data_IF_538700698881
#
_entry.id   IF_538700698881
#
_cell.length_a   1.000
_cell.length_b   1.000
_cell.length_c   1.000
_cell.angle_alpha   90.00
_cell.angle_beta   90.00
_cell.angle_gamma   90.00
#
_symmetry.space_group_name_H-M   'P 1'
#
loop_
_entity.id
_entity.type
_entity.pdbx_description
1 polymer ?
#
# COMPACT_ATOMS: atom_id res chain seq x y z
N UNK A 1 19.60 2.64 11.08
CA UNK A 1 18.14 1.44 12.06
C UNK A 1 18.51 -0.18 11.98
N UNK A 2 18.18 -0.47 12.75
CA UNK A 2 18.16 -2.06 12.62
C UNK A 2 17.06 -2.37 12.10
N UNK A 3 17.20 -3.72 11.27
CA UNK A 3 16.02 -4.68 10.61
C UNK A 3 15.12 -4.73 11.84
N UNK A 4 13.96 -4.35 11.23
CA UNK A 4 12.66 -4.62 12.23
C UNK A 4 12.02 -5.74 11.71
N UNK A 5 11.66 -6.81 12.37
CA UNK A 5 11.13 -8.13 11.30
C UNK A 5 9.78 -8.37 12.67
N UNK A 6 8.62 -8.24 11.58
CA UNK A 6 7.30 -9.13 12.47
C UNK A 6 6.61 -9.87 11.35
N UNK A 7 6.01 -11.24 12.45
CA UNK A 7 5.81 -12.37 11.87
C UNK A 7 4.19 -11.99 12.33
N UNK A 8 3.70 -12.05 10.96
CA UNK A 8 2.20 -11.71 11.16
C UNK A 8 1.48 -13.10 11.23
N UNK A 9 0.37 -12.83 12.16
CA UNK A 9 -0.80 -13.58 12.19
C UNK A 9 -1.57 -13.78 11.33
N UNK A 10 -3.07 -14.84 10.73
CA UNK A 10 -3.78 -14.13 9.89
C UNK A 10 -4.21 -13.28 9.61
N UNK A 11 -4.98 -12.59 10.83
CA UNK A 11 -5.52 -11.66 10.63
C UNK A 11 -4.69 -9.97 10.44
N UNK A 12 -3.45 -10.15 11.05
CA UNK A 12 -2.68 -8.86 10.53
C UNK A 12 -1.94 -8.93 8.68
N UNK A 13 -2.10 -10.82 8.96
CA UNK A 13 -1.53 -11.05 7.02
C UNK A 13 -2.66 -10.55 5.89
N UNK A 14 -3.92 -10.71 6.18
CA UNK A 14 -5.02 -10.05 5.61
C UNK A 14 -5.25 -8.47 5.24
N UNK A 15 -4.92 -7.60 6.94
CA UNK A 15 -5.09 -6.08 6.74
C UNK A 15 -3.61 -5.92 6.04
N UNK A 16 -2.38 -6.62 6.10
CA UNK A 16 -1.20 -6.24 5.54
C UNK A 16 -0.77 -6.44 3.89
N UNK A 17 -1.40 -7.23 3.53
CA UNK A 17 -1.62 -7.54 2.07
C UNK A 17 -2.58 -6.58 1.92
N UNK A 18 -4.11 -5.98 2.49
CA UNK A 18 -4.72 -4.95 1.90
C UNK A 18 -4.04 -3.80 1.71
N UNK A 19 -3.11 -3.39 2.69
CA UNK A 19 -2.38 -2.56 2.88
C UNK A 19 -1.34 -2.37 1.60
N UNK A 20 -0.42 -3.37 1.27
CA UNK A 20 0.11 -3.34 0.38
C UNK A 20 -0.43 -3.53 -1.49
N UNK A 21 -1.74 -4.52 -1.77
CA UNK A 21 -2.20 -3.70 -2.46
C UNK A 21 -2.99 -2.49 -3.26
N UNK A 22 -3.41 -1.77 -1.81
CA UNK A 22 -4.26 -0.37 -1.82
C UNK A 22 -2.44 -0.26 -2.19
N UNK A 23 -1.52 0.23 -2.16
CA UNK A 23 -0.09 0.60 -2.20
C UNK A 23 0.44 0.25 -3.75
N UNK A 24 0.02 -0.51 -4.41
CA UNK A 24 0.42 -1.33 -5.55
C UNK A 24 -0.58 -0.64 -6.70
N UNK A 25 -1.97 -0.70 -6.69
CA UNK A 25 -3.09 -0.13 -7.13
C UNK A 25 -2.78 1.04 -7.06
N UNK A 26 -2.13 2.02 -6.39
CA UNK A 26 -1.42 3.89 -6.27
C UNK A 26 -1.42 3.68 -6.79
N UNK A 27 0.51 3.28 -7.06
CA UNK A 27 1.36 3.39 -7.56
C UNK A 27 1.86 2.90 -8.96
N UNK A 28 1.16 1.87 -9.34
CA UNK A 28 1.03 1.56 -10.77
C UNK A 28 0.63 2.05 -11.93
N UNK A 29 -0.28 3.12 -11.10
CA UNK A 29 -1.25 3.89 -12.31
C UNK A 29 -0.28 4.79 -12.96
N UNK A 30 -0.12 5.39 -14.39
CA UNK A 30 0.29 6.28 -14.88
C UNK A 30 -0.35 7.14 -14.28
N UNK A 31 -0.22 7.86 -13.27
CA UNK A 31 -1.11 9.49 -12.54
C UNK A 31 -1.00 10.35 -13.48
N UNK A 32 -0.06 10.75 -14.49
CA UNK A 32 0.28 11.78 -15.42
C UNK A 32 -1.07 11.52 -16.59
N UNK A 33 -1.37 10.79 -16.51
CA UNK A 33 -2.74 10.16 -17.62
C UNK A 33 -3.80 10.39 -16.88
N UNK A 34 -4.13 10.53 -15.35
CA UNK A 34 -5.22 10.50 -14.99
C UNK A 34 -6.00 11.97 -15.06
N UNK A 35 -7.08 12.45 -14.78
CA UNK A 35 -7.50 13.41 -14.38
C UNK A 35 -7.50 14.01 -13.19
N UNK A 36 -6.64 15.13 -12.80
CA UNK A 36 -6.82 16.29 -11.82
C UNK A 36 -7.19 15.30 -10.08
N UNK A 37 -8.86 15.06 -10.27
CA UNK A 37 -9.54 14.48 -9.09
C UNK A 37 -8.92 13.09 -8.82
N UNK A 38 -8.59 12.43 -9.59
CA UNK A 38 -8.26 10.94 -9.80
C UNK A 38 -6.33 11.14 -9.03
N UNK A 39 -5.73 12.29 -9.28
CA UNK A 39 -4.14 12.21 -9.44
C UNK A 39 -4.01 12.27 -7.85
N UNK A 40 -5.31 13.52 -6.99
CA UNK A 40 -4.92 14.14 -6.29
C UNK A 40 -5.06 12.53 -4.80
N UNK A 41 -6.30 11.66 -5.55
CA UNK A 41 -7.38 10.42 -4.56
C UNK A 41 -5.66 9.75 -4.55
N UNK A 42 -5.00 9.31 -5.99
CA UNK A 42 -4.35 8.44 -5.59
C UNK A 42 -3.04 8.42 -5.16
N UNK A 43 -2.57 9.73 -5.03
CA UNK A 43 -1.18 10.61 -4.20
C UNK A 43 -1.70 10.22 -2.40
N UNK A 44 -2.88 10.68 -2.20
CA UNK A 44 -3.32 10.44 -0.66
C UNK A 44 -3.79 8.71 -0.25
N UNK A 45 -4.18 8.65 -0.96
CA UNK A 45 -4.60 7.27 -0.46
C UNK A 45 -3.01 6.20 -0.84
N UNK A 46 -2.28 6.47 -2.06
CA UNK A 46 -1.00 5.83 -1.79
C UNK A 46 0.03 6.08 -0.10
N UNK A 47 0.09 7.61 -0.09
CA UNK A 47 0.99 7.87 0.92
C UNK A 47 -0.29 7.46 2.32
N UNK A 48 -1.53 7.07 2.19
CA UNK A 48 -2.25 6.47 3.85
C UNK A 48 -1.93 4.93 4.00
N UNK A 49 -1.97 4.27 2.68
CA UNK A 49 -1.06 2.76 2.57
C UNK A 49 -0.06 2.68 2.85
N UNK A 50 0.72 3.62 2.82
CA UNK A 50 2.22 3.68 3.11
C UNK A 50 2.53 4.18 4.80
N UNK A 51 1.66 4.58 5.15
CA UNK A 51 1.63 4.75 6.63
C UNK A 51 1.09 3.86 7.34
N UNK A 52 0.16 3.20 6.95
CA UNK A 52 -0.86 1.85 7.54
C UNK A 52 0.42 0.66 8.05
N UNK A 53 1.45 0.45 6.22
CA UNK A 53 2.16 -0.27 6.07
C UNK A 53 3.33 -0.15 7.62
N UNK A 54 3.92 1.52 7.48
CA UNK A 54 5.00 1.56 8.09
C UNK A 54 4.73 1.59 9.49
N UNK A 55 3.22 2.11 9.91
CA UNK A 55 2.59 1.97 11.32
C UNK A 55 2.67 0.58 11.91
N UNK A 56 2.22 -0.26 11.21
CA UNK A 56 2.65 -1.72 11.87
C UNK A 56 4.13 -2.66 11.72
N UNK A 57 4.79 -1.84 10.58
CA UNK A 57 6.29 -2.41 11.09
C UNK A 57 6.77 -1.95 12.15
N UNK A 58 6.45 -0.61 12.66
CA UNK A 58 7.05 -0.22 13.67
C UNK A 58 6.71 -0.19 15.12
N UNK A 59 5.33 -0.22 14.88
CA UNK A 59 4.56 -0.05 16.51
C UNK A 59 3.56 -1.21 16.59
N UNK A 60 4.02 -2.49 15.82
CA UNK A 60 2.62 -3.62 15.47
C UNK A 60 1.63 -3.28 15.55
N UNK A 61 0.77 -2.02 15.30
CA UNK A 61 -0.47 -1.66 15.55
C UNK A 61 -1.11 -0.95 14.29
N UNK A 62 -1.75 -2.01 13.75
CA UNK A 62 -2.79 -1.65 12.74
C UNK A 62 -3.63 -0.51 12.91
N UNK A 63 -3.66 0.79 12.81
CA UNK A 63 -4.46 2.16 13.05
C UNK A 63 -5.72 1.87 11.97
N UNK A 64 -7.05 1.39 12.53
CA UNK A 64 -8.21 0.96 11.93
C UNK A 64 -8.34 2.38 11.03
N UNK A 65 -8.40 3.26 11.75
CA UNK A 65 -8.45 4.93 10.75
C UNK A 65 -8.13 4.46 9.16
N UNK A 66 -6.63 3.82 9.40
CA UNK A 66 -6.08 3.93 7.55
C UNK A 66 -6.83 3.27 7.23
N UNK A 67 -6.97 1.96 7.39
CA UNK A 67 -8.20 0.82 6.74
C UNK A 67 -9.49 1.86 6.54
N UNK A 68 -9.90 2.05 7.37
CA UNK A 68 -11.24 2.59 7.04
C UNK A 68 -11.49 3.76 6.11
N UNK A 69 -10.33 4.78 5.95
CA UNK A 69 -9.99 5.37 4.82
C UNK A 69 -9.80 4.72 3.55
N UNK A 70 -8.69 3.69 3.58
CA UNK A 70 -8.65 3.14 2.00
C UNK A 70 -9.70 2.37 1.75
N UNK A 71 -10.85 1.86 2.66
CA UNK A 71 -11.92 1.14 2.08
C UNK A 71 -12.72 2.17 1.52
N UNK A 72 -13.11 3.50 2.42
CA UNK A 72 -14.00 4.50 1.57
C UNK A 72 -13.60 5.17 0.42
N UNK A 73 -12.37 5.48 0.04
CA UNK A 73 -11.70 6.25 -0.89
C UNK A 73 -11.97 4.52 -1.97
N UNK A 74 -11.59 3.60 -1.83
CA UNK A 74 -11.81 2.24 -2.86
C UNK A 74 -13.44 2.08 -3.35
N UNK A 75 -14.48 2.54 -2.38
CA UNK A 75 -15.90 2.29 -2.47
C UNK A 75 -16.21 3.58 -3.28
N UNK A 76 -15.39 4.60 -2.98
CA UNK A 76 -15.55 6.39 -3.45
C UNK A 76 -15.32 5.79 -5.06
N UNK A 77 -14.12 5.34 -5.90
CA UNK A 77 -14.01 5.09 -6.66
C UNK A 77 -14.58 4.08 -7.50
N UNK A 78 -15.09 2.65 -6.33
CA UNK A 78 -15.81 2.28 -7.34
C UNK A 78 -17.46 2.82 -7.91
N UNK A 79 -17.77 4.15 -7.34
CA UNK A 79 -18.78 4.26 -7.79
C UNK A 79 -18.90 6.02 -8.50
N UNK A 80 -17.23 5.51 -9.34
CA UNK A 80 -16.93 7.01 -10.93
C UNK A 80 -17.55 6.15 -11.86
N UNK A 81 -18.10 7.27 -12.16
CA UNK A 81 -18.24 7.06 -14.09
C UNK A 81 -17.35 6.04 -14.58
N UNK A 82 -17.71 5.18 -15.66
CA UNK A 82 -16.76 4.59 -16.55
C UNK A 82 -15.85 4.85 -17.07
N UNK A 83 -15.67 6.23 -17.27
CA UNK A 83 -14.58 6.87 -18.39
C UNK A 83 -14.07 7.60 -17.67
N UNK A 84 -14.40 7.88 -16.39
CA UNK A 84 -13.15 8.73 -15.19
C UNK A 84 -12.16 7.74 -15.16
N UNK A 85 -12.58 6.30 -14.80
CA UNK A 85 -11.92 4.81 -14.54
C UNK A 85 -11.17 4.57 -15.76
N UNK A 86 -11.46 4.95 -17.37
CA UNK A 86 -11.05 4.06 -18.44
C UNK A 86 -9.45 4.49 -18.30
N UNK A 87 -8.56 5.34 -17.99
CA UNK A 87 -7.23 5.16 -18.34
C UNK A 87 -6.50 4.46 -16.94
N UNK A 88 -7.45 4.00 -16.24
CA UNK A 88 -6.71 2.99 -14.82
C UNK A 88 -5.98 1.41 -15.50
N UNK A 89 -4.74 1.09 -15.03
CA UNK A 89 -4.49 -0.14 -15.62
C UNK A 89 -5.16 -0.94 -14.68
N UNK A 90 -5.31 -0.81 -13.54
CA UNK A 90 -5.91 -1.77 -12.47
C UNK A 90 -7.19 -0.88 -12.22
N UNK A 91 -8.53 -1.27 -12.22
CA UNK A 91 -9.83 -1.26 -12.23
C UNK A 91 -9.71 -1.57 -10.26
N UNK A 92 -10.91 0.10 -9.75
CA UNK A 92 -10.79 -0.44 -8.35
C UNK A 92 -11.77 -2.24 -7.90
N UNK A 93 -12.05 -2.43 -9.07
CA UNK A 93 -12.95 -3.84 -8.43
C UNK A 93 -11.43 -4.94 -8.60
N UNK A 94 -10.86 -4.77 -9.35
CA UNK A 94 -9.95 -5.39 -9.71
C UNK A 94 -8.17 -5.57 -8.39
N UNK A 95 -8.24 -4.46 -7.53
CA UNK A 95 -7.45 -4.43 -6.37
C UNK A 95 -7.60 -5.27 -5.64
N UNK A 96 -8.31 -6.45 -5.26
CA UNK A 96 -8.62 -7.72 -4.21
C UNK A 96 -8.24 -8.90 -5.18
N UNK A 97 -7.59 -8.79 -6.54
CA UNK A 97 -7.09 -9.64 -7.67
C UNK A 97 -5.52 -9.61 -7.60
N UNK A 98 -4.73 -8.47 -7.29
CA UNK A 98 -3.52 -8.45 -6.83
C UNK A 98 -2.92 -9.57 -6.09
N UNK A 99 -2.22 -10.53 -6.99
CA UNK A 99 -1.32 -11.70 -5.77
C UNK A 99 -0.49 -11.40 -5.68
N UNK A 100 0.11 -11.66 -4.39
CA UNK A 100 0.65 -11.17 -3.67
C UNK A 100 1.41 -12.50 -3.12
N UNK A 101 1.60 -13.57 -4.01
CA UNK A 101 2.31 -15.28 -3.99
C UNK A 101 4.01 -14.89 -3.75
N UNK A 102 4.50 -14.18 -4.11
CA UNK A 102 5.97 -13.93 -3.91
C UNK A 102 6.56 -12.71 -3.09
N UNK A 103 7.85 -13.32 -3.07
CA UNK A 103 8.33 -12.19 -2.23
C UNK A 103 8.47 -10.53 -2.73
N UNK A 104 7.97 -9.83 -2.27
CA UNK A 104 8.48 -8.73 -2.90
C UNK A 104 9.27 -7.53 -1.68
N UNK A 105 9.59 -6.90 -2.41
CA UNK A 105 10.80 -5.87 -2.01
C UNK A 105 10.31 -4.45 -2.58
N UNK A 106 9.76 -3.46 -1.44
CA UNK A 106 9.63 -2.28 -1.93
C UNK A 106 10.34 -0.88 -1.05
N UNK A 107 11.22 -0.59 -2.01
CA UNK A 107 11.74 1.09 -1.20
C UNK A 107 11.23 2.00 -1.17
N UNK A 108 11.25 2.70 -0.16
CA UNK A 108 10.62 3.96 0.29
C UNK A 108 11.59 4.74 0.66
N UNK A 109 11.33 6.43 0.37
CA UNK A 109 11.50 7.48 1.04
C UNK A 109 11.12 7.78 2.21
N UNK A 110 12.14 7.79 3.12
CA UNK A 110 11.24 7.65 4.41
C UNK A 110 11.36 9.65 5.45
N UNK A 111 10.45 9.85 5.19
CA UNK A 111 10.79 12.00 5.29
C UNK A 111 11.06 12.29 6.33
N UNK A 112 10.62 11.72 7.53
CA UNK A 112 10.71 11.61 8.72
C UNK A 112 11.82 11.45 9.15
N UNK A 113 12.46 10.53 8.45
CA UNK A 113 13.82 10.10 9.06
C UNK A 113 15.09 9.90 7.63
N UNK A 114 14.55 11.27 6.92
CA UNK A 114 15.27 11.63 5.71
C UNK A 114 16.28 10.29 5.45
N UNK A 115 15.67 9.41 5.07
CA UNK A 115 16.14 8.16 4.44
C UNK A 115 15.64 6.84 3.45
N UNK A 116 16.72 6.38 2.85
CA UNK A 116 15.93 5.02 2.45
C UNK A 116 15.82 4.18 2.91
N UNK A 117 14.65 3.27 2.65
CA UNK A 117 14.20 2.07 3.63
C UNK A 117 13.22 1.43 3.00
N UNK A 118 13.99 -0.43 2.94
CA UNK A 118 13.43 -1.00 2.28
C UNK A 118 12.30 -2.24 2.87
N UNK A 119 10.95 -2.17 2.60
CA UNK A 119 9.82 -3.22 3.31
C UNK A 119 10.30 -4.49 2.03
N UNK A 120 10.32 -5.37 2.83
CA UNK A 120 10.58 -7.15 2.62
C UNK A 120 9.36 -7.83 3.13
N UNK A 121 8.54 -8.07 2.29
CA UNK A 121 7.21 -9.15 2.49
C UNK A 121 7.26 -10.35 1.84
N UNK A 122 7.36 -11.64 3.05
CA UNK A 122 7.23 -13.24 2.99
C UNK A 122 6.01 -13.83 2.56
N UNK A 123 5.07 -13.45 2.11
CA UNK A 123 4.10 -14.14 2.10
C UNK A 123 3.61 -15.94 2.65
N UNK A 124 4.63 -16.59 2.03
CA UNK A 124 4.49 -17.98 2.46
C UNK A 124 5.05 -18.02 3.67
N UNK A 125 5.70 -17.27 3.66
CA UNK A 125 6.21 -17.34 5.84
C UNK A 125 5.63 -16.30 6.65
N UNK A 126 4.40 -15.92 5.95
CA UNK A 126 3.92 -14.57 6.91
C UNK A 126 4.81 -13.72 7.38
N UNK A 127 5.98 -13.25 6.91
CA UNK A 127 6.98 -12.68 7.79
C UNK A 127 7.27 -11.02 6.59
N UNK A 128 6.97 -9.85 7.46
CA UNK A 128 7.40 -8.91 7.07
C UNK A 128 8.55 -8.11 7.51
N UNK A 129 9.58 -7.21 6.95
CA UNK A 129 10.84 -6.98 7.43
C UNK A 129 11.08 -5.45 7.02
N UNK A 130 11.10 -4.18 7.97
CA UNK A 130 11.43 -3.06 7.87
C UNK A 130 13.06 -3.04 7.76
N UNK A 131 13.71 -2.80 6.29
CA UNK A 131 15.30 -2.86 6.59
C UNK A 131 15.97 -1.31 6.31
N UNK A 132 17.11 -1.08 6.34
CA UNK A 132 17.94 0.25 5.59
C UNK A 132 17.65 -0.18 3.73
N UNK A 133 17.10 1.04 3.84
CA UNK A 133 16.62 0.89 1.65
C UNK A 133 18.39 1.76 1.41
N UNK A 134 18.64 0.91 0.06
CA UNK A 134 19.93 1.29 -0.82
C UNK A 134 20.10 2.75 -1.14
N UNK A 135 20.98 3.29 -0.94
CA UNK A 135 21.42 5.05 -1.25
C UNK A 135 21.46 5.53 -3.05
#
# INVERSE_FOLDING_TARGET
MDTITKILNERDKILFEKGLKFYFFSRQQDVRKLNSQLQERFTYAGQVAYSLIITYLREGSLKLEYMDFLNEELKTMRGLEAELLEPLMIKPHEIDEIDLNQELSLQFYDEDADRNIRIVYQPSKNIARLEPGEG
#
